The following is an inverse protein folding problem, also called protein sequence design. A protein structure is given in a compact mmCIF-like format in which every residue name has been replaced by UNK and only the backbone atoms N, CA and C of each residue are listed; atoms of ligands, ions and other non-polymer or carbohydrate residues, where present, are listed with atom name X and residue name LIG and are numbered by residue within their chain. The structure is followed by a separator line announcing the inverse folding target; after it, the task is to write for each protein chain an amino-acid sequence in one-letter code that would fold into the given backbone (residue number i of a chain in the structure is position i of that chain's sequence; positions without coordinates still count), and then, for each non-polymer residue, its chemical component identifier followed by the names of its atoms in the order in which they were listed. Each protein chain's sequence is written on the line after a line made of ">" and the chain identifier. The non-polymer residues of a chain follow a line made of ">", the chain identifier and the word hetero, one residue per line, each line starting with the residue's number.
data_IF_983108210247
#
_entry.id   IF_983108210247
#
_cell.length_a   1.000
_cell.length_b   1.000
_cell.length_c   1.000
_cell.angle_alpha   90.00
_cell.angle_beta   90.00
_cell.angle_gamma   90.00
#
_symmetry.space_group_name_H-M   'P 1'
#
loop_
_entity.id
_entity.type
_entity.pdbx_description
1 polymer ?
#
# COMPACT_ATOMS: atom_id res chain seq x y z
N UNK A 1 -6.72 -16.15 49.12
CA UNK A 1 -5.64 -16.92 48.12
C UNK A 1 -6.68 -17.00 46.98
N UNK A 2 -7.76 -17.50 46.81
CA UNK A 2 -8.37 -17.60 46.00
C UNK A 2 -9.21 -15.57 44.76
N UNK A 3 -9.28 -14.98 45.60
CA UNK A 3 -10.03 -13.59 45.46
C UNK A 3 -8.65 -12.61 44.80
N UNK A 4 -7.20 -13.21 45.34
CA UNK A 4 -6.37 -11.95 44.79
C UNK A 4 -5.97 -12.51 43.90
N UNK A 5 -5.97 -13.84 42.85
CA UNK A 5 -5.23 -14.52 41.98
C UNK A 5 -6.54 -13.99 41.09
N UNK A 6 -8.24 -13.73 41.33
CA UNK A 6 -8.71 -13.44 40.37
C UNK A 6 -8.82 -11.80 39.99
N UNK A 7 -8.26 -11.44 41.15
CA UNK A 7 -8.25 -9.60 40.88
C UNK A 7 -7.07 -9.48 39.60
N UNK A 8 -5.66 -10.29 40.01
CA UNK A 8 -5.25 -10.04 39.26
C UNK A 8 -5.34 -10.25 37.58
N UNK A 9 -6.27 -11.18 37.24
CA UNK A 9 -6.36 -11.88 35.91
C UNK A 9 -7.21 -10.84 35.30
N UNK A 10 -8.27 -10.15 36.03
CA UNK A 10 -9.25 -9.22 35.63
C UNK A 10 -8.17 -7.80 35.40
N UNK A 11 -7.12 -7.59 36.14
CA UNK A 11 -6.48 -6.20 35.62
C UNK A 11 -5.66 -6.45 35.00
N UNK A 12 -5.34 -8.00 34.55
CA UNK A 12 -4.59 -8.16 33.24
C UNK A 12 -5.31 -8.22 31.68
N UNK A 13 -6.49 -9.11 32.10
CA UNK A 13 -7.49 -9.01 31.20
C UNK A 13 -8.06 -7.60 30.24
N UNK A 14 -7.89 -6.38 31.43
CA UNK A 14 -8.53 -4.76 31.56
C UNK A 14 -7.07 -3.76 30.81
N UNK A 15 -5.82 -4.05 31.38
CA UNK A 15 -5.18 -3.53 30.64
C UNK A 15 -4.37 -4.16 29.07
N UNK A 16 -4.79 -5.09 29.07
CA UNK A 16 -4.94 -5.59 27.27
C UNK A 16 -6.25 -5.32 26.61
N UNK A 17 -6.68 -5.18 26.95
CA UNK A 17 -8.15 -4.73 26.26
C UNK A 17 -7.70 -2.90 26.05
N UNK A 18 -7.52 -1.97 26.89
CA UNK A 18 -6.79 -0.76 26.95
C UNK A 18 -5.94 -0.78 25.80
N UNK A 19 -5.10 -1.39 25.55
CA UNK A 19 -3.59 -1.26 24.01
C UNK A 19 -3.90 -1.68 22.98
N UNK A 20 -4.89 -2.49 22.63
CA UNK A 20 -5.77 -3.08 21.59
C UNK A 20 -5.71 -1.63 20.90
N UNK A 21 -7.01 -1.25 22.12
CA UNK A 21 -7.83 0.37 20.93
C UNK A 21 -7.02 1.40 20.84
N UNK A 22 -5.85 1.42 21.66
CA UNK A 22 -4.82 2.62 21.08
C UNK A 22 -4.14 2.30 19.94
N UNK A 23 -4.11 1.30 19.12
CA UNK A 23 -3.19 0.92 18.01
C UNK A 23 -4.56 1.06 16.98
N UNK A 24 -5.67 1.21 16.72
CA UNK A 24 -6.65 1.08 16.03
C UNK A 24 -6.64 3.00 15.28
N UNK A 25 -6.07 3.86 16.12
CA UNK A 25 -6.09 4.89 16.18
C UNK A 25 -5.27 5.69 15.11
N UNK A 26 -4.16 5.06 14.80
CA UNK A 26 -3.27 5.78 14.09
C UNK A 26 -3.04 5.45 12.54
N UNK A 27 -3.98 5.68 12.14
CA UNK A 27 -4.29 6.41 10.41
C UNK A 27 -3.42 7.41 10.48
N UNK A 28 -1.98 6.88 9.86
CA UNK A 28 -0.80 7.71 9.24
C UNK A 28 -1.60 7.90 8.20
N UNK A 29 -1.66 9.45 8.13
CA UNK A 29 -1.84 10.23 6.69
C UNK A 29 -1.45 10.06 5.73
N UNK A 30 -1.12 8.67 4.93
CA UNK A 30 -0.21 8.80 3.85
C UNK A 30 -0.54 9.82 3.28
N UNK A 31 0.85 10.43 2.72
CA UNK A 31 0.48 11.92 1.74
C UNK A 31 -0.11 11.25 0.31
N UNK A 32 -1.00 12.13 0.31
CA UNK A 32 -2.11 12.22 -0.69
C UNK A 32 -1.41 11.64 -2.10
N UNK A 33 -0.52 10.22 -2.30
CA UNK A 33 0.08 10.03 -3.15
C UNK A 33 -0.93 10.00 -4.75
N UNK A 34 -0.75 11.36 -5.46
CA UNK A 34 -1.50 11.89 -6.68
C UNK A 34 -1.58 10.51 -7.77
N UNK A 35 -3.06 9.81 -7.72
CA UNK A 35 -2.52 8.99 -8.51
C UNK A 35 -2.67 9.10 -9.92
N UNK A 36 -1.52 8.98 -10.86
CA UNK A 36 -1.53 8.90 -12.05
C UNK A 36 -2.56 8.59 -12.70
N UNK A 37 -2.80 9.38 -14.12
CA UNK A 37 -3.88 9.00 -14.97
C UNK A 37 -2.96 7.97 -15.96
N UNK A 38 -3.47 6.63 -16.06
CA UNK A 38 -2.74 5.59 -17.07
C UNK A 38 -3.40 5.74 -18.49
N UNK A 39 -2.81 6.27 -19.46
CA UNK A 39 -3.16 5.38 -21.44
C UNK A 39 -2.52 4.73 -21.20
N UNK A 40 -3.04 3.58 -21.82
CA UNK A 40 -2.28 2.66 -22.50
C UNK A 40 -2.78 2.80 -24.04
N UNK A 41 -1.56 3.06 -24.50
CA UNK A 41 -1.68 2.67 -26.12
C UNK A 41 -1.51 1.56 -26.83
N UNK A 42 -2.35 0.41 -27.30
CA UNK A 42 -1.75 -1.00 -28.14
C UNK A 42 -1.90 -0.33 -29.08
N UNK A 43 -0.85 -0.96 -30.32
CA UNK A 43 -0.47 -0.38 -31.41
C UNK A 43 -0.50 -2.03 -32.38
N UNK A 44 -1.48 -2.22 -32.77
CA UNK A 44 -1.57 -3.86 -33.91
C UNK A 44 -0.11 -3.79 -34.72
N UNK A 45 0.58 -5.05 -34.86
CA UNK A 45 1.27 -5.06 -35.92
C UNK A 45 2.75 -3.92 -35.75
N UNK A 46 2.74 -3.65 -34.60
CA UNK A 46 4.40 -2.86 -34.25
C UNK A 46 5.45 -3.64 -33.91
N UNK A 47 6.64 -3.38 -34.93
CA UNK A 47 7.71 -4.22 -34.23
C UNK A 47 8.69 -3.60 -33.94
N UNK A 48 9.85 -4.48 -33.67
CA UNK A 48 10.91 -3.56 -32.97
C UNK A 48 11.91 -2.79 -33.66
N UNK A 49 11.68 -3.11 -35.05
CA UNK A 49 12.32 -2.57 -36.01
C UNK A 49 11.32 -1.26 -36.68
N UNK A 50 9.98 -0.76 -36.44
CA UNK A 50 9.45 0.30 -36.88
C UNK A 50 9.66 1.29 -36.05
N UNK A 51 10.39 1.56 -35.19
CA UNK A 51 10.44 2.77 -34.50
C UNK A 51 11.88 3.34 -34.72
N UNK A 52 12.09 4.76 -35.46
CA UNK A 52 13.43 5.32 -35.53
C UNK A 52 13.98 5.38 -33.96
N UNK A 53 13.59 5.57 -32.99
CA UNK A 53 14.46 5.85 -32.00
C UNK A 53 15.01 4.15 -31.47
N UNK A 54 14.95 3.09 -31.99
CA UNK A 54 15.62 2.01 -32.39
C UNK A 54 16.29 1.85 -33.28
N UNK A 55 16.51 2.80 -34.15
CA UNK A 55 18.11 2.70 -34.95
C UNK A 55 17.46 2.72 -36.92
N UNK A 56 15.53 3.17 -36.82
CA UNK A 56 15.71 2.93 -37.87
C UNK A 56 15.81 4.08 -38.55
N UNK A 57 16.34 4.42 -40.24
CA UNK A 57 17.08 5.31 -40.83
C UNK A 57 15.95 5.94 -41.64
N UNK A 58 14.97 5.62 -42.16
CA UNK A 58 14.09 5.61 -42.93
C UNK A 58 13.01 5.90 -42.62
N UNK A 59 12.54 6.37 -41.35
CA UNK A 59 11.52 7.02 -40.68
C UNK A 59 11.86 8.15 -40.06
N UNK A 60 11.48 9.51 -40.67
CA UNK A 60 11.67 10.54 -40.21
C UNK A 60 10.96 10.74 -38.83
N UNK A 61 11.51 11.10 -37.44
CA UNK A 61 10.28 11.69 -36.24
C UNK A 61 10.81 13.09 -36.31
#
# INVERSE_FOLDING_TARGET
>A
MRHILTRLIVSLVAAFQLTAWASAAESTEQPSQVRPNIVLILADDLGINDLACYGRADHRT
#
